data_IF_562901470301
#
_entry.id   IF_562901470301
#
_cell.length_a   1.000
_cell.length_b   1.000
_cell.length_c   1.000
_cell.angle_alpha   90.00
_cell.angle_beta   90.00
_cell.angle_gamma   90.00
#
_symmetry.space_group_name_H-M   'P 1'
#
loop_
_entity.id
_entity.type
_entity.pdbx_description
1 polymer ?
#
# COMPACT_ATOMS: atom_id res chain seq x y z
N UNK A 1 -5.82 -53.33 4.88
CA UNK A 1 -6.50 -52.76 5.88
C UNK A 1 -8.09 -53.61 5.77
N UNK A 2 -8.65 -53.91 7.08
CA UNK A 2 -10.16 -54.60 7.20
C UNK A 2 -10.94 -53.51 6.67
N UNK A 3 -12.23 -54.07 6.55
CA UNK A 3 -13.70 -53.10 5.89
C UNK A 3 -13.77 -52.37 7.21
N UNK A 4 -13.70 -52.70 8.09
CA UNK A 4 -13.84 -51.87 9.91
C UNK A 4 -13.22 -51.13 10.49
N UNK A 5 -11.71 -51.44 9.55
CA UNK A 5 -10.84 -50.04 10.04
C UNK A 5 -11.24 -48.82 9.57
N UNK A 6 -11.35 -48.94 7.80
CA UNK A 6 -11.84 -47.79 6.83
C UNK A 6 -13.00 -47.44 7.26
N UNK A 7 -13.92 -47.69 7.51
CA UNK A 7 -15.23 -47.26 8.42
C UNK A 7 -15.18 -46.17 9.72
N UNK A 8 -14.01 -46.51 10.59
CA UNK A 8 -13.33 -46.03 11.49
C UNK A 8 -12.96 -44.81 11.33
N UNK A 9 -11.93 -44.95 10.41
CA UNK A 9 -11.19 -43.86 9.37
C UNK A 9 -12.17 -42.88 8.59
N UNK A 10 -13.44 -42.81 8.42
CA UNK A 10 -14.24 -42.22 7.75
C UNK A 10 -15.15 -41.49 8.62
N UNK A 11 -15.50 -42.15 9.91
CA UNK A 11 -16.08 -41.82 10.74
C UNK A 11 -14.86 -40.52 11.73
N UNK A 12 -13.81 -40.69 11.76
CA UNK A 12 -12.77 -39.88 12.49
C UNK A 12 -12.49 -38.73 11.70
N UNK A 13 -12.46 -38.99 10.07
CA UNK A 13 -12.45 -37.36 9.37
C UNK A 13 -13.52 -37.25 9.72
N UNK A 14 -14.58 -37.17 9.48
CA UNK A 14 -15.92 -36.34 9.76
C UNK A 14 -16.15 -35.97 10.62
N UNK A 15 -15.63 -36.29 12.10
CA UNK A 15 -15.67 -35.56 13.55
C UNK A 15 -14.70 -34.81 13.22
N UNK A 16 -13.23 -34.63 13.13
CA UNK A 16 -12.75 -33.91 12.80
C UNK A 16 -12.99 -32.42 12.17
N UNK A 17 -13.84 -32.86 10.86
CA UNK A 17 -14.17 -32.02 10.22
C UNK A 17 -15.27 -31.12 10.74
N UNK A 18 -15.71 -31.69 11.50
CA UNK A 18 -17.15 -31.17 12.22
C UNK A 18 -16.48 -30.23 13.22
N UNK A 19 -15.32 -30.83 14.22
CA UNK A 19 -14.75 -29.88 15.27
C UNK A 19 -13.65 -28.75 14.62
N UNK A 20 -13.21 -28.83 13.27
CA UNK A 20 -12.39 -27.40 12.88
C UNK A 20 -13.80 -26.75 12.34
N UNK A 21 -14.69 -26.95 11.99
CA UNK A 21 -15.97 -26.33 11.52
C UNK A 21 -16.55 -25.61 12.85
N UNK A 22 -16.43 -26.05 13.98
CA UNK A 22 -17.59 -25.68 14.87
C UNK A 22 -16.61 -24.67 15.66
N UNK A 23 -15.14 -24.93 15.91
CA UNK A 23 -13.78 -24.20 16.09
C UNK A 23 -14.06 -22.75 15.45
N UNK A 24 -14.20 -22.83 13.98
CA UNK A 24 -14.05 -21.69 13.51
C UNK A 24 -15.48 -20.95 13.31
N UNK A 25 -16.33 -21.24 13.61
CA UNK A 25 -17.76 -20.60 13.86
C UNK A 25 -17.63 -20.43 15.27
N UNK A 26 -17.70 -20.79 15.93
CA UNK A 26 -16.96 -20.32 17.82
C UNK A 26 -16.44 -18.71 17.42
N UNK A 27 -14.86 -19.04 16.80
CA UNK A 27 -14.00 -18.06 16.74
C UNK A 27 -14.86 -16.87 15.91
N UNK A 28 -15.47 -16.89 14.82
CA UNK A 28 -15.93 -16.00 13.94
C UNK A 28 -17.19 -15.16 14.96
N UNK A 29 -17.88 -16.03 15.58
CA UNK A 29 -18.98 -15.38 16.34
C UNK A 29 -18.09 -14.47 17.26
N UNK A 30 -17.32 -14.89 18.16
CA UNK A 30 -16.26 -14.14 19.13
C UNK A 30 -15.85 -12.86 18.99
N UNK A 31 -15.29 -12.78 17.45
CA UNK A 31 -14.57 -11.88 16.61
C UNK A 31 -15.74 -10.70 16.64
N UNK A 32 -17.28 -11.02 15.54
CA UNK A 32 -18.23 -10.31 15.46
C UNK A 32 -18.53 -9.90 16.97
N UNK A 33 -18.41 -10.88 18.10
CA UNK A 33 -18.84 -9.96 19.33
C UNK A 33 -18.15 -9.23 19.94
N UNK A 34 -16.79 -9.42 19.49
CA UNK A 34 -15.65 -7.55 19.80
C UNK A 34 -15.68 -7.03 18.87
N UNK A 35 -16.11 -6.94 17.53
CA UNK A 35 -16.46 -5.77 16.93
C UNK A 35 -17.61 -5.14 17.10
N UNK A 36 -18.40 -5.78 17.33
CA UNK A 36 -19.94 -5.15 17.36
C UNK A 36 -19.74 -4.34 18.86
N UNK A 37 -18.90 -5.00 19.92
CA UNK A 37 -18.61 -3.81 21.17
C UNK A 37 -17.79 -2.82 21.06
N UNK A 38 -16.87 -3.19 19.95
CA UNK A 38 -15.90 -1.80 19.87
C UNK A 38 -16.74 -0.92 19.06
N UNK A 39 -17.07 -1.15 18.46
CA UNK A 39 -18.35 -0.42 17.41
C UNK A 39 -19.71 0.73 18.49
N UNK A 40 -19.83 0.21 19.23
CA UNK A 40 -20.86 0.79 19.81
C UNK A 40 -20.18 1.42 21.08
N UNK A 41 -18.56 0.80 21.56
CA UNK A 41 -18.03 2.27 22.25
C UNK A 41 -17.43 3.02 21.99
N UNK A 42 -17.01 2.48 20.58
CA UNK A 42 -17.27 4.56 19.50
C UNK A 42 -18.22 5.12 19.52
N UNK A 43 -19.14 4.40 18.97
CA UNK A 43 -20.11 5.07 19.04
C UNK A 43 -20.83 6.25 19.89
N UNK A 44 -20.93 5.60 20.99
CA UNK A 44 -21.07 5.99 22.47
C UNK A 44 -19.68 7.29 22.68
N UNK A 45 -18.63 7.02 22.14
CA UNK A 45 -17.50 8.36 22.59
C UNK A 45 -17.70 9.25 21.57
N UNK A 46 -17.94 8.84 20.40
CA UNK A 46 -18.62 9.78 19.32
C UNK A 46 -19.83 10.98 19.72
N UNK A 47 -20.80 10.02 19.83
CA UNK A 47 -21.70 10.92 20.96
C UNK A 47 -21.31 11.96 22.05
N UNK A 48 -20.43 11.27 22.83
CA UNK A 48 -19.89 12.35 24.50
C UNK A 48 -18.79 13.29 23.45
N UNK A 49 -17.97 13.41 22.78
CA UNK A 49 -17.17 13.81 22.02
C UNK A 49 -18.53 15.28 21.21
N UNK A 50 -19.41 14.54 20.70
CA UNK A 50 -20.48 15.88 19.62
C UNK A 50 -21.38 16.44 20.89
N UNK A 51 -21.34 15.93 22.30
CA UNK A 51 -21.73 16.90 23.84
C UNK A 51 -20.53 17.74 24.01
N UNK A 52 -19.13 17.51 23.86
CA UNK A 52 -18.39 18.17 24.75
C UNK A 52 -17.92 19.44 23.26
N UNK A 53 -18.19 19.26 22.29
CA UNK A 53 -18.24 20.78 20.99
C UNK A 53 -18.59 21.56 21.06
N UNK A 54 -19.46 22.00 22.44
CA UNK A 54 -19.27 23.87 22.38
C UNK A 54 -18.50 24.02 23.52
N UNK A 55 -17.06 23.36 23.68
CA UNK A 55 -15.93 23.59 24.67
C UNK A 55 -14.77 22.50 23.98
N UNK A 56 -14.22 23.12 23.19
CA UNK A 56 -12.66 23.40 22.89
C UNK A 56 -12.50 22.12 22.01
N UNK A 57 -11.95 22.70 20.48
CA UNK A 57 -11.87 21.69 19.13
C UNK A 57 -10.08 21.39 19.20
N UNK A 58 -9.53 19.83 19.59
CA UNK A 58 -8.73 19.48 19.47
C UNK A 58 -8.23 17.79 18.95
N UNK A 59 -8.24 18.04 17.60
CA UNK A 59 -7.90 16.63 16.42
C UNK A 59 -7.95 15.36 16.96
N UNK A 60 -9.15 14.66 16.46
CA UNK A 60 -9.02 13.15 16.32
C UNK A 60 -8.61 13.10 14.47
N UNK A 61 -7.69 12.58 14.22
CA UNK A 61 -7.07 12.07 13.03
C UNK A 61 -8.08 10.11 12.75
N UNK A 62 -8.35 9.88 11.76
CA UNK A 62 -8.20 9.05 11.07
C UNK A 62 -9.27 7.93 11.11
N UNK A 63 -9.14 7.42 9.72
CA UNK A 63 -8.69 6.22 8.96
C UNK A 63 -10.00 4.59 9.26
N UNK A 64 -10.55 4.54 8.55
CA UNK A 64 -11.13 4.34 7.54
C UNK A 64 -11.82 2.91 7.08
N UNK A 65 -12.64 3.38 6.18
CA UNK A 65 -13.58 1.83 6.26
C UNK A 65 -13.88 1.84 4.33
N UNK A 66 -13.53 0.79 4.27
CA UNK A 66 -13.37 -0.10 2.82
C UNK A 66 -14.91 -0.29 2.64
N UNK A 67 -15.38 -0.84 1.53
CA UNK A 67 -16.55 -1.19 1.41
C UNK A 67 -16.50 -1.74 -0.25
N UNK A 68 -15.94 -3.17 -0.52
CA UNK A 68 -16.75 -4.26 -1.37
C UNK A 68 -18.06 -4.37 -1.89
N UNK A 69 -18.46 -4.69 -2.83
CA UNK A 69 -18.74 -5.71 -3.53
C UNK A 69 -19.58 -6.11 -3.64
N UNK A 70 -20.11 -6.29 -5.04
CA UNK A 70 -21.25 -7.95 -5.20
C UNK A 70 -22.29 -6.82 -5.99
N UNK A 71 -22.98 -6.88 -7.23
CA UNK A 71 -22.96 -8.04 -8.33
C UNK A 71 -24.68 -8.42 -8.58
N UNK A 72 -25.07 -8.16 -9.54
CA UNK A 72 -25.95 -9.27 -10.30
C UNK A 72 -26.84 -8.61 -11.26
N UNK A 73 -26.32 -9.06 -12.57
CA UNK A 73 -27.04 -8.43 -13.62
C UNK A 73 -28.02 -9.50 -13.79
N UNK A 74 -29.70 -9.15 -14.57
CA UNK A 74 -29.41 -9.46 -16.05
C UNK A 74 -30.36 -8.67 -16.90
N UNK A 75 -29.30 -8.35 -18.64
CA UNK A 75 -30.57 -8.15 -19.12
C UNK A 75 -31.80 -8.07 -19.59
N UNK A 76 -32.54 -6.66 -20.01
CA UNK A 76 -33.86 -6.94 -20.33
C UNK A 76 -33.98 -6.49 -21.51
N UNK A 77 -33.54 -6.86 -22.90
CA UNK A 77 -33.67 -6.93 -24.72
C UNK A 77 -35.08 -5.85 -24.74
N UNK A 78 -35.13 -5.20 -25.36
CA UNK A 78 -36.76 -4.87 -26.28
C UNK A 78 -37.17 -3.89 -26.47
N UNK A 79 -37.11 -2.75 -27.85
CA UNK A 79 -38.12 -2.32 -28.42
C UNK A 79 -38.53 -0.61 -28.34
N UNK A 80 -37.85 -0.27 -29.52
CA UNK A 80 -38.32 0.87 -30.56
C UNK A 80 -39.72 1.45 -29.80
N UNK A 81 -39.98 2.80 -29.95
CA UNK A 81 -40.23 3.75 -31.02
C UNK A 81 -39.99 5.19 -30.86
N UNK A 82 -39.84 5.71 -32.16
CA UNK A 82 -39.68 7.06 -32.14
C UNK A 82 -40.96 7.78 -32.34
N UNK A 83 -40.95 8.85 -31.50
CA UNK A 83 -41.69 9.96 -31.48
C UNK A 83 -41.17 11.27 -31.26
N UNK A 84 -41.19 12.51 -32.42
CA UNK A 84 -40.53 13.62 -31.78
C UNK A 84 -41.33 14.63 -31.25
N UNK A 85 -40.57 15.84 -30.36
CA UNK A 85 -40.97 17.33 -30.08
C UNK A 85 -41.47 17.40 -28.71
N UNK A 86 -40.35 18.10 -28.19
CA UNK A 86 -40.97 19.39 -27.01
C UNK A 86 -40.15 19.22 -25.79
N UNK A 87 -39.10 19.76 -25.33
CA UNK A 87 -38.61 20.51 -24.63
C UNK A 87 -38.96 20.46 -22.76
N UNK A 88 -39.23 18.77 -22.27
CA UNK A 88 -39.78 19.46 -20.64
C UNK A 88 -38.69 18.85 -20.49
N UNK A 89 -37.95 19.77 -19.24
CA UNK A 89 -36.69 19.49 -18.60
C UNK A 89 -37.23 18.27 -17.83
N UNK A 90 -36.84 17.25 -18.45
CA UNK A 90 -36.95 15.85 -17.77
C UNK A 90 -36.24 15.59 -16.64
N UNK A 91 -37.13 15.62 -15.78
CA UNK A 91 -37.06 15.47 -14.11
C UNK A 91 -35.94 14.27 -14.24
N UNK A 92 -34.77 14.69 -13.96
CA UNK A 92 -33.52 13.63 -13.48
C UNK A 92 -34.62 12.36 -12.64
N UNK A 93 -34.34 10.77 -13.10
CA UNK A 93 -34.92 9.83 -12.73
C UNK A 93 -34.39 9.56 -11.32
N UNK A 94 -35.20 8.79 -10.58
CA UNK A 94 -34.57 8.24 -9.09
C UNK A 94 -33.62 7.67 -9.56
N UNK A 95 -32.93 6.67 -10.59
CA UNK A 95 -31.59 6.39 -10.48
C UNK A 95 -30.77 7.16 -10.61
N UNK A 96 -31.17 8.41 -11.94
CA UNK A 96 -30.01 9.28 -11.57
C UNK A 96 -29.67 9.82 -10.81
N UNK A 97 -30.62 10.47 -9.43
CA UNK A 97 -30.52 10.89 -8.63
C UNK A 97 -29.90 10.10 -7.41
N UNK A 98 -30.13 8.80 -7.62
CA UNK A 98 -28.94 7.51 -6.96
C UNK A 98 -27.98 7.50 -7.00
N UNK A 99 -27.59 7.97 -8.57
CA UNK A 99 -25.98 7.70 -9.03
C UNK A 99 -25.60 8.86 -8.76
N UNK A 100 -25.81 10.55 -8.97
CA UNK A 100 -25.68 11.38 -8.78
C UNK A 100 -25.18 11.52 -7.03
N UNK A 101 -26.22 11.23 -6.32
CA UNK A 101 -25.84 11.16 -4.91
C UNK A 101 -24.33 10.21 -4.45
N UNK A 102 -24.54 8.84 -4.87
CA UNK A 102 -23.42 8.18 -4.68
C UNK A 102 -22.16 8.64 -5.02
N UNK A 103 -22.01 9.41 -6.67
CA UNK A 103 -20.77 9.92 -7.27
C UNK A 103 -20.76 11.48 -6.11
N UNK A 104 -21.20 11.80 -5.84
CA UNK A 104 -20.75 13.01 -4.72
C UNK A 104 -20.32 12.77 -3.02
N UNK A 105 -20.96 11.57 -2.80
CA UNK A 105 -20.32 10.95 -1.60
C UNK A 105 -19.30 9.98 -1.79
N UNK A 106 -19.05 9.72 -3.05
CA UNK A 106 -17.28 9.44 -3.74
C UNK A 106 -16.12 10.13 -3.97
N UNK A 107 -16.74 11.50 -4.05
CA UNK A 107 -15.97 12.86 -4.57
C UNK A 107 -15.39 13.35 -3.28
N UNK A 108 -16.56 13.59 -2.39
CA UNK A 108 -16.35 13.97 -0.89
C UNK A 108 -15.21 13.11 0.07
N UNK A 109 -15.60 11.35 -0.36
CA UNK A 109 -14.69 10.99 0.42
C UNK A 109 -13.35 11.09 0.02
N UNK A 110 -13.05 10.99 -1.52
CA UNK A 110 -11.56 10.93 -2.21
C UNK A 110 -10.61 12.12 -1.89
N UNK A 111 -11.46 13.38 -1.75
CA UNK A 111 -11.31 14.66 -1.40
C UNK A 111 -10.44 15.05 0.28
N UNK A 112 -11.61 13.98 1.24
CA UNK A 112 -10.98 13.97 2.32
C UNK A 112 -9.67 13.11 2.32
N UNK A 113 -9.65 12.20 1.44
CA UNK A 113 -8.27 10.84 1.24
C UNK A 113 -7.50 12.04 1.47
N UNK A 114 -7.54 12.62 -0.08
CA UNK A 114 -6.39 13.77 -0.82
C UNK A 114 -5.63 14.60 0.49
N UNK A 115 -6.80 15.21 0.91
CA UNK A 115 -6.66 16.62 2.02
C UNK A 115 -5.57 15.85 3.17
N UNK A 116 -6.02 14.63 3.63
CA UNK A 116 -5.28 13.76 4.57
C UNK A 116 -4.19 13.76 4.16
N UNK A 117 -3.74 12.68 2.86
CA UNK A 117 -2.39 12.67 2.13
C UNK A 117 -1.26 14.09 2.04
N UNK A 118 -1.68 15.08 1.60
CA UNK A 118 -1.31 16.19 1.42
C UNK A 118 -0.89 16.85 2.76
N UNK A 119 -1.75 16.86 4.07
CA UNK A 119 -1.34 17.04 5.53
C UNK A 119 -0.22 16.35 5.97
N UNK A 120 0.06 14.93 5.70
CA UNK A 120 0.96 14.11 5.89
C UNK A 120 2.41 14.23 5.55
N UNK A 121 2.39 15.45 4.50
CA UNK A 121 3.75 15.79 4.19
C UNK A 121 4.47 15.07 3.15
N UNK A 122 5.82 14.76 3.32
CA UNK A 122 6.72 14.28 2.49
C UNK A 122 7.31 12.62 3.28
N UNK A 123 6.94 11.93 2.86
CA UNK A 123 7.33 10.65 3.45
C UNK A 123 8.89 10.70 3.99
N UNK A 124 8.94 9.94 5.00
CA UNK A 124 10.84 9.65 5.58
C UNK A 124 11.69 9.55 4.31
N UNK A 125 11.72 8.22 3.33
CA UNK A 125 11.96 7.94 2.38
C UNK A 125 12.54 8.66 1.31
N UNK A 126 11.59 9.58 1.04
CA UNK A 126 11.62 11.11 0.17
C UNK A 126 12.54 11.92 0.52
N UNK A 127 12.31 11.79 1.81
CA UNK A 127 13.82 13.11 2.43
C UNK A 127 14.60 12.55 2.53
N UNK A 128 15.00 11.41 2.82
CA UNK A 128 16.43 10.68 2.64
C UNK A 128 16.42 10.71 1.86
N UNK A 129 16.10 10.44 0.39
CA UNK A 129 16.40 10.41 -1.17
C UNK A 129 16.99 11.53 -1.04
N UNK A 130 15.91 12.96 -1.09
CA UNK A 130 16.67 14.45 -1.02
C UNK A 130 17.66 14.45 -0.92
N UNK A 131 18.41 14.12 0.82
CA UNK A 131 19.67 14.24 1.33
C UNK A 131 20.50 13.30 0.66
N UNK A 132 20.26 12.14 0.23
CA UNK A 132 21.13 11.56 -0.27
C UNK A 132 21.62 12.22 -1.89
N UNK A 133 20.65 12.38 -2.79
CA UNK A 133 20.86 12.93 -3.93
C UNK A 133 21.77 14.53 -3.30
N UNK A 134 21.72 15.18 -2.77
CA UNK A 134 22.03 16.46 -2.31
C UNK A 134 24.12 15.45 -2.03
N UNK A 135 24.05 15.26 -1.43
CA UNK A 135 25.83 14.28 -1.31
C UNK A 135 26.50 13.72 -2.50
N UNK A 136 25.39 13.12 -3.54
CA UNK A 136 25.89 12.32 -5.32
C UNK A 136 25.96 13.23 -6.21
N UNK A 137 24.97 14.38 -6.28
CA UNK A 137 25.09 15.26 -7.09
C UNK A 137 26.38 16.11 -7.72
N UNK A 138 27.28 16.71 -6.43
CA UNK A 138 28.42 17.01 -6.57
C UNK A 138 29.45 16.15 -6.96
N UNK A 139 29.40 15.46 -6.62
CA UNK A 139 30.26 13.69 -6.98
C UNK A 139 29.60 12.96 -8.61
N UNK A 140 28.99 13.88 -9.39
CA UNK A 140 28.02 13.30 -10.84
C UNK A 140 27.52 12.20 -10.44
N UNK A 141 27.06 11.66 -9.09
CA UNK A 141 26.67 10.17 -9.11
C UNK A 141 25.38 10.22 -9.04
N UNK A 142 24.70 9.66 -9.16
CA UNK A 142 23.12 9.45 -8.97
C UNK A 142 22.42 8.34 -8.82
N UNK A 143 21.15 7.78 -7.80
CA UNK A 143 20.91 6.70 -7.46
C UNK A 143 20.05 5.78 -8.65
N UNK A 144 20.12 4.67 -8.34
CA UNK A 144 19.39 3.94 -9.30
C UNK A 144 18.41 2.47 -8.11
N UNK A 145 17.34 2.45 -8.22
CA UNK A 145 16.04 1.71 -7.71
C UNK A 145 16.53 0.45 -7.84
N UNK A 146 17.22 -0.57 -6.61
CA UNK A 146 16.95 -1.68 -6.82
C UNK A 146 16.21 -2.86 -6.24
N UNK A 147 15.58 -3.60 -6.40
CA UNK A 147 14.51 -4.07 -5.90
C UNK A 147 14.47 -4.68 -4.55
N UNK A 148 14.13 -4.47 -3.48
CA UNK A 148 14.22 -4.75 -2.09
C UNK A 148 13.77 -6.01 -1.80
N UNK A 149 14.74 -6.88 -2.25
CA UNK A 149 14.52 -8.73 -2.04
C UNK A 149 16.66 -8.88 -1.27
N UNK A 150 16.20 -10.16 -0.84
CA UNK A 150 17.77 -11.01 -0.14
C UNK A 150 18.75 -10.78 -1.38
N UNK A 151 18.63 -10.47 -2.82
CA UNK A 151 19.46 -10.07 -3.47
C UNK A 151 19.96 -9.31 -3.85
N UNK A 152 19.20 -8.26 -3.84
CA UNK A 152 19.47 -6.44 -3.71
C UNK A 152 21.06 -6.08 -4.01
N UNK A 153 21.91 -6.66 -3.17
CA UNK A 153 23.29 -6.67 -2.87
C UNK A 153 24.06 -7.13 -4.44
N UNK A 154 23.68 -8.02 -4.62
CA UNK A 154 24.17 -8.87 -5.85
C UNK A 154 23.52 -7.86 -7.53
N UNK A 155 22.54 -7.98 -7.51
CA UNK A 155 21.19 -7.13 -8.26
C UNK A 155 22.68 -5.95 -8.50
N UNK A 156 22.59 -4.83 -7.59
CA UNK A 156 23.21 -3.91 -7.30
C UNK A 156 24.74 -3.71 -8.20
N UNK A 157 25.50 -4.82 -7.93
CA UNK A 157 26.61 -5.03 -8.26
C UNK A 157 26.63 -5.85 -10.00
N UNK A 158 25.68 -6.27 -10.28
CA UNK A 158 25.64 -7.15 -11.81
C UNK A 158 25.32 -5.65 -12.34
N UNK A 159 24.49 -4.40 -11.86
CA UNK A 159 24.12 -3.32 -12.75
C UNK A 159 25.34 -2.37 -12.76
N UNK A 160 26.29 -2.20 -11.66
CA UNK A 160 27.21 -1.29 -11.97
C UNK A 160 28.20 -1.97 -13.44
N UNK A 161 28.80 -3.23 -13.09
CA UNK A 161 29.58 -4.49 -13.82
C UNK A 161 28.92 -4.65 -15.50
N UNK A 162 27.82 -4.12 -15.55
CA UNK A 162 27.50 -4.33 -17.27
C UNK A 162 27.27 -2.95 -17.44
N UNK A 163 27.16 -1.83 -16.23
CA UNK A 163 27.44 -0.31 -16.95
C UNK A 163 28.57 0.13 -17.49
N UNK A 164 29.62 -0.64 -16.92
CA UNK A 164 30.91 0.00 -18.07
C UNK A 164 31.47 -0.74 -19.47
N UNK A 165 31.22 0.39 -20.32
CA UNK A 165 31.51 0.52 -21.60
C UNK A 165 32.86 -0.99 -21.59
N UNK A 166 32.69 -1.42 -21.96
CA UNK A 166 33.87 -2.68 -22.79
C UNK A 166 35.12 -1.61 -23.41
N UNK A 167 36.13 -1.32 -22.51
CA UNK A 167 36.80 -0.68 -23.55
C UNK A 167 37.28 -1.76 -24.33
N UNK A 168 37.43 -0.96 -25.66
CA UNK A 168 38.16 -2.00 -26.80
C UNK A 168 38.73 -2.87 -26.55
N UNK A 169 38.50 -4.03 -26.75
CA UNK A 169 39.04 -5.58 -27.04
C UNK A 169 39.88 -5.58 -27.74
N UNK A 170 41.32 -5.49 -26.96
CA UNK A 170 42.29 -5.66 -27.89
C UNK A 170 42.51 -7.32 -27.33
N UNK A 171 42.20 -8.46 -28.24
CA UNK A 171 42.34 -10.19 -27.77
C UNK A 171 43.72 -10.54 -27.23
N UNK A 172 43.74 -10.67 -25.83
CA UNK A 172 44.60 -11.72 -25.03
C UNK A 172 44.23 -12.83 -24.61
N UNK A 173 44.34 -13.66 -25.13
CA UNK A 173 44.27 -15.38 -24.40
C UNK A 173 44.60 -15.74 -23.16
N UNK A 174 43.55 -16.25 -22.37
CA UNK A 174 43.77 -16.86 -21.60
C UNK A 174 44.45 -16.18 -20.12
N UNK A 175 44.15 -15.95 -18.99
CA UNK A 175 44.56 -15.48 -17.37
C UNK A 175 43.74 -14.75 -16.86
N UNK A 176 43.39 -15.00 -15.93
CA UNK A 176 42.77 -14.03 -14.95
C UNK A 176 43.74 -13.20 -14.51
N UNK A 177 43.94 -12.07 -15.55
CA UNK A 177 44.39 -10.91 -15.37
C UNK A 177 43.49 -10.17 -14.34
N UNK A 178 44.30 -9.91 -12.70
CA UNK A 178 43.60 -9.02 -12.28
C UNK A 178 43.71 -7.77 -12.72
N UNK A 179 42.74 -6.67 -13.29
CA UNK A 179 42.40 -5.72 -13.04
C UNK A 179 43.59 -4.71 -12.50
N UNK A 180 44.71 -3.98 -12.99
CA UNK A 180 45.41 -2.63 -12.28
C UNK A 180 44.44 -2.12 -11.98
N UNK A 181 43.44 -1.87 -10.60
CA UNK A 181 43.03 -0.76 -10.58
C UNK A 181 43.89 0.25 -10.18
N UNK A 182 44.57 1.74 -10.77
CA UNK A 182 45.11 2.20 -9.71
C UNK A 182 44.61 3.04 -8.76
N UNK A 183 44.75 2.21 -7.53
CA UNK A 183 44.30 3.08 -6.54
C UNK A 183 44.78 4.59 -5.83
N UNK A 184 45.63 5.23 -7.11
CA UNK A 184 46.42 6.16 -7.19
C UNK A 184 45.66 7.70 -7.14
N UNK A 185 44.25 7.44 -7.80
CA UNK A 185 43.46 8.72 -8.14
C UNK A 185 42.38 8.95 -7.72
N UNK A 186 41.97 8.78 -6.38
CA UNK A 186 41.07 8.57 -5.70
C UNK A 186 41.40 10.38 -4.99
N UNK A 187 41.40 11.27 -5.07
CA UNK A 187 41.54 12.43 -4.84
C UNK A 187 40.76 12.76 -2.98
N UNK A 188 42.24 12.52 -2.23
CA UNK A 188 42.12 12.27 -1.05
C UNK A 188 42.02 14.10 -1.08
N UNK A 189 40.72 14.86 -1.31
CA UNK A 189 40.15 15.51 -0.65
C UNK A 189 40.19 16.04 1.12
N UNK A 190 41.11 16.45 1.64
CA UNK A 190 40.76 16.75 3.14
C UNK A 190 39.28 16.95 3.99
N UNK A 191 38.82 16.06 4.07
CA UNK A 191 37.39 16.20 5.12
C UNK A 191 38.12 17.34 6.10
N UNK A 192 38.15 18.44 5.80
CA UNK A 192 37.54 19.65 6.83
C UNK A 192 36.11 18.80 7.58
N UNK A 193 36.90 18.28 8.31
CA UNK A 193 34.99 17.69 10.10
C UNK A 193 35.03 19.65 10.14
N UNK A 194 33.80 19.88 10.08
CA UNK A 194 33.33 20.60 10.59
C UNK A 194 33.31 20.64 12.24
N UNK A 195 34.30 21.52 13.01
CA UNK A 195 34.25 21.30 14.34
C UNK A 195 32.74 21.40 14.97
N UNK A 196 31.96 20.23 15.39
CA UNK A 196 30.54 20.83 15.79
C UNK A 196 30.69 21.07 17.26
N UNK A 197 30.70 21.95 17.93
CA UNK A 197 31.12 22.32 19.51
C UNK A 197 29.94 21.20 19.96
N UNK A 198 29.99 19.91 19.92
CA UNK A 198 28.76 18.86 20.99
C UNK A 198 29.28 19.15 22.48
N UNK A 199 28.64 19.38 23.40
CA UNK A 199 28.78 19.22 24.87
C UNK A 199 29.02 17.89 24.99
N UNK A 200 29.13 17.22 25.89
CA UNK A 200 29.44 16.14 26.41
C UNK A 200 28.52 16.55 27.47
N UNK A 201 26.92 15.39 27.88
CA UNK A 201 26.59 15.07 28.91
C UNK A 201 26.53 13.62 29.09
#
# INVERSE_FOLDING_TARGET
MSLQELKEHKRAVEKLGRKQKDEVDRRTKELRERHAAELSRLKSQLEVCNTVTEAENFGTGNRHSTISGGETGPGAEGISLYGPQETRSKQKSKSQRRREAKAAHEAEREARILAEKEAQGPTERALEEERLMGLLLPLSLSIKEVPADGHCMYRALQDQLLSVPDGEEEAVSGGYEVLPFPCSSIPLHPVSCPQTPFPCF
#
